data_IF_410206864645
#
_entry.id   IF_410206864645
#
_cell.length_a   1.000
_cell.length_b   1.000
_cell.length_c   1.000
_cell.angle_alpha   90.00
_cell.angle_beta   90.00
_cell.angle_gamma   90.00
#
_symmetry.space_group_name_H-M   'P 1'
#
loop_
_entity.id
_entity.type
_entity.pdbx_description
1 polymer ?
#
# COMPACT_ATOMS: atom_id res chain seq x y z
N UNK A 1 -18.69 -3.95 -21.79
CA UNK A 1 -18.05 -2.36 -21.69
C UNK A 1 -17.59 -2.14 -20.68
N UNK A 2 -16.58 -1.53 -20.64
CA UNK A 2 -15.66 -0.33 -19.62
C UNK A 2 -16.73 0.66 -19.52
N UNK A 3 -17.61 0.30 -18.21
CA UNK A 3 -18.43 1.65 -18.36
C UNK A 3 -17.51 2.32 -17.10
N UNK A 4 -17.75 3.45 -16.93
CA UNK A 4 -16.61 4.13 -15.71
C UNK A 4 -17.97 4.35 -14.67
N UNK A 5 -17.79 3.81 -13.81
CA UNK A 5 -18.87 3.99 -12.63
C UNK A 5 -18.80 5.11 -11.81
N UNK A 6 -17.89 5.46 -11.13
CA UNK A 6 -17.08 6.38 -10.45
C UNK A 6 -15.80 7.07 -10.68
N UNK A 7 -15.70 8.01 -10.41
CA UNK A 7 -13.84 8.87 -10.14
C UNK A 7 -13.87 9.70 -9.32
N UNK A 8 -12.45 9.35 -8.26
CA UNK A 8 -11.87 10.06 -7.24
C UNK A 8 -11.16 11.61 -7.74
N UNK A 9 -11.55 12.39 -7.40
CA UNK A 9 -10.25 13.29 -6.97
C UNK A 9 -9.41 13.50 -5.90
N UNK A 10 -8.36 12.49 -5.78
CA UNK A 10 -7.36 12.31 -5.02
C UNK A 10 -6.71 13.62 -4.64
N UNK A 11 -6.83 14.64 -5.23
CA UNK A 11 -6.05 15.98 -5.06
C UNK A 11 -6.33 16.70 -4.30
N UNK A 12 -8.08 16.46 -3.56
CA UNK A 12 -8.77 17.41 -2.73
C UNK A 12 -8.18 16.89 -1.30
N UNK A 13 -7.32 15.34 -1.30
CA UNK A 13 -6.51 15.40 -0.04
C UNK A 13 -5.09 15.07 -0.06
N UNK A 14 -4.86 16.00 -1.12
CA UNK A 14 -3.00 16.28 -0.91
C UNK A 14 -2.38 15.12 -1.88
N UNK A 15 -3.35 14.49 -2.30
CA UNK A 15 -2.31 13.30 -2.84
C UNK A 15 -2.21 13.55 -4.71
N UNK A 16 -1.34 13.97 -4.61
CA UNK A 16 -0.82 14.48 -6.31
C UNK A 16 0.08 13.25 -7.13
N UNK A 17 0.08 12.41 -6.97
CA UNK A 17 0.72 11.15 -7.68
C UNK A 17 0.24 10.05 -6.97
N UNK A 18 -0.82 9.15 -7.35
CA UNK A 18 -1.38 7.19 -7.16
C UNK A 18 0.13 6.81 -7.70
N UNK A 19 0.73 6.17 -6.92
CA UNK A 19 2.14 5.45 -7.25
C UNK A 19 2.03 3.56 -7.47
N UNK A 20 0.70 3.32 -6.26
CA UNK A 20 0.36 2.35 -6.43
C UNK A 20 -1.01 2.12 -5.88
N UNK A 21 -2.05 1.16 -5.69
CA UNK A 21 -3.35 0.90 -5.34
C UNK A 21 -3.49 -0.50 -5.01
N UNK A 22 -4.18 -0.86 -4.19
CA UNK A 22 -4.78 -1.88 -3.95
C UNK A 22 -6.06 -1.83 -2.84
N UNK A 23 -7.14 -2.98 -2.58
CA UNK A 23 -8.21 -3.16 -1.64
C UNK A 23 -8.01 -3.77 -0.40
N UNK A 24 -8.31 -3.41 0.69
CA UNK A 24 -8.30 -4.46 1.76
C UNK A 24 -9.75 -5.24 1.77
N UNK A 25 -10.04 -6.17 2.82
CA UNK A 25 -10.98 -7.20 2.95
C UNK A 25 -12.37 -6.73 3.38
N UNK A 26 -12.38 -4.83 3.70
CA UNK A 26 -13.35 -4.17 4.06
C UNK A 26 -14.00 -3.24 3.05
N UNK A 27 -13.40 -3.89 1.59
CA UNK A 27 -13.47 -2.84 0.28
C UNK A 27 -13.07 -1.61 0.67
N UNK A 28 -12.44 -1.03 1.57
CA UNK A 28 -11.52 0.04 1.29
C UNK A 28 -10.54 0.00 0.30
N UNK A 29 -10.17 1.21 -0.45
CA UNK A 29 -9.54 1.60 -1.48
C UNK A 29 -7.72 2.08 -0.79
N UNK A 30 -6.73 0.69 -0.93
CA UNK A 30 -5.38 1.77 -0.24
C UNK A 30 -4.46 2.02 -1.77
N UNK A 31 -4.72 3.41 -1.79
CA UNK A 31 -3.46 4.23 -2.60
C UNK A 31 -2.38 4.71 -1.92
N UNK A 32 -0.81 4.47 -2.68
CA UNK A 32 0.33 5.12 -2.42
C UNK A 32 0.54 6.65 -2.70
N UNK A 33 1.49 7.42 -2.51
CA UNK A 33 2.41 8.45 -2.86
C UNK A 33 3.50 8.28 -2.27
N UNK A 34 4.37 8.96 -1.50
CA UNK A 34 5.51 8.78 -0.51
C UNK A 34 4.78 8.51 0.96
N UNK A 35 3.22 8.04 1.05
CA UNK A 35 2.55 8.08 2.08
C UNK A 35 1.65 6.63 1.33
N UNK A 36 1.09 5.92 2.91
CA UNK A 36 -0.29 5.20 2.18
C UNK A 36 -1.46 6.10 2.49
N UNK A 37 -2.63 5.78 1.95
CA UNK A 37 -3.66 6.33 1.74
C UNK A 37 -4.56 5.55 1.70
N UNK A 38 -5.92 5.28 2.88
CA UNK A 38 -7.00 4.96 2.64
C UNK A 38 -8.21 5.61 2.71
N UNK A 39 -9.08 4.85 1.45
CA UNK A 39 -10.50 5.66 1.27
C UNK A 39 -11.20 4.58 1.61
N UNK A 40 -12.70 4.91 1.84
CA UNK A 40 -13.74 4.09 1.31
C UNK A 40 -13.70 3.78 -0.32
N UNK A 41 -14.86 2.76 -0.56
CA UNK A 41 -15.07 2.67 -1.69
C UNK A 41 -15.63 3.72 -2.15
N UNK A 42 -17.18 4.46 -1.77
CA UNK A 42 -17.25 5.92 -2.18
C UNK A 42 -16.36 6.66 -2.32
N UNK A 43 -15.12 6.56 -2.47
CA UNK A 43 -13.94 7.54 -2.03
C UNK A 43 -13.53 8.83 -1.06
N UNK A 44 -14.61 8.17 0.04
CA UNK A 44 -14.15 9.44 1.24
C UNK A 44 -12.98 9.07 1.59
N UNK A 45 -12.13 9.86 2.17
CA UNK A 45 -10.77 9.88 2.82
C UNK A 45 -10.73 9.39 4.29
N UNK A 46 -10.53 8.04 4.41
CA UNK A 46 -10.56 7.59 5.72
C UNK A 46 -9.07 7.45 6.94
N UNK A 47 -7.82 7.74 6.54
CA UNK A 47 -6.64 7.25 6.97
C UNK A 47 -5.62 7.71 6.46
N UNK A 48 -4.30 7.68 6.90
CA UNK A 48 -2.86 7.80 6.88
C UNK A 48 -2.64 6.76 7.58
N UNK A 49 -2.04 5.58 6.90
CA UNK A 49 -0.71 4.89 7.66
C UNK A 49 0.64 5.43 7.52
N UNK A 50 0.79 5.51 6.71
CA UNK A 50 2.49 6.06 6.50
C UNK A 50 2.62 7.31 6.77
N UNK A 51 3.89 7.97 7.10
CA UNK A 51 3.96 8.90 6.70
C UNK A 51 5.64 9.41 6.76
N UNK A 52 6.18 9.90 5.08
CA UNK A 52 7.95 10.28 5.24
C UNK A 52 7.54 11.33 3.94
N UNK A 53 8.04 12.17 4.58
CA UNK A 53 8.43 13.36 3.96
C UNK A 53 9.61 13.23 2.52
N UNK A 54 9.00 14.13 1.56
CA UNK A 54 9.19 14.66 0.29
C UNK A 54 9.50 13.95 -0.70
N UNK A 55 9.39 13.87 -1.82
CA UNK A 55 9.56 13.99 -3.33
C UNK A 55 10.65 13.34 -3.96
N UNK A 56 9.75 12.02 -4.32
CA UNK A 56 10.29 11.65 -5.96
C UNK A 56 9.18 11.38 -7.23
N UNK A 57 8.96 11.41 -8.39
CA UNK A 57 8.04 10.68 -8.85
C UNK A 57 8.42 9.52 -9.71
N UNK A 58 7.71 8.61 -9.24
CA UNK A 58 8.30 6.90 -10.05
C UNK A 58 6.59 6.50 -10.48
N UNK A 59 6.47 5.64 -11.45
CA UNK A 59 4.97 5.40 -11.97
C UNK A 59 5.56 4.12 -11.37
N UNK A 60 4.27 3.09 -11.57
CA UNK A 60 3.67 1.68 -11.38
C UNK A 60 3.20 1.15 -10.58
N UNK A 61 2.77 0.38 -9.94
CA UNK A 61 1.86 -0.88 -10.56
C UNK A 61 0.17 -0.88 -10.41
N UNK A 62 -0.36 -1.74 -10.87
CA UNK A 62 -1.56 -2.51 -10.82
C UNK A 62 -2.09 -3.36 -10.29
N UNK A 63 -2.63 -3.91 -8.99
CA UNK A 63 -2.80 -5.45 -9.02
C UNK A 63 -3.89 -5.82 -8.14
N UNK A 64 -5.23 -6.07 -8.58
CA UNK A 64 -6.46 -6.61 -7.53
C UNK A 64 -6.08 -7.87 -7.10
N UNK A 65 -6.08 -7.99 -6.14
CA UNK A 65 -5.72 -9.27 -4.70
C UNK A 65 -7.29 -10.26 -4.33
N UNK A 66 -7.66 -9.88 -4.64
CA UNK A 66 -9.26 -10.68 -4.44
C UNK A 66 -9.42 -10.91 -5.70
N UNK A 67 -10.69 -12.20 -5.94
CA UNK A 67 -11.92 -12.29 -6.59
C UNK A 67 -12.55 -11.36 -6.27
N UNK A 68 -13.19 -10.68 -7.73
CA UNK A 68 -14.53 -9.95 -7.52
C UNK A 68 -15.14 -9.80 -6.42
N UNK A 69 -15.40 -8.90 -5.33
CA UNK A 69 -17.19 -9.43 -4.64
C UNK A 69 -18.19 -8.44 -5.66
N UNK A 70 -18.54 -10.13 -5.21
CA UNK A 70 -20.01 -9.91 -6.09
C UNK A 70 -20.39 -8.45 -5.54
N UNK A 71 -21.33 -7.74 -6.53
CA UNK A 71 -21.36 -6.33 -6.19
C UNK A 71 -23.10 -6.55 -5.73
N UNK A 72 -22.59 -6.66 -4.10
CA UNK A 72 -23.91 -6.50 -3.47
C UNK A 72 -23.83 -4.67 -2.66
N UNK A 73 -24.62 -4.32 -3.09
CA UNK A 73 -24.73 -3.03 -2.33
C UNK A 73 -25.44 -3.43 -1.07
N UNK A 74 -25.04 -2.99 -0.16
CA UNK A 74 -24.72 -3.12 0.55
C UNK A 74 -25.48 -1.72 1.60
N UNK A 75 -26.48 -0.79 1.96
CA UNK A 75 -26.64 -0.15 2.67
C UNK A 75 -26.21 -0.40 4.24
N UNK A 76 -24.75 1.09 4.19
CA UNK A 76 -24.33 0.83 5.45
C UNK A 76 -24.27 2.26 6.01
N UNK A 77 -24.44 2.44 6.93
CA UNK A 77 -24.63 3.80 8.42
C UNK A 77 -23.46 4.43 8.02
N UNK A 78 -23.50 6.11 7.72
CA UNK A 78 -22.51 6.97 8.08
C UNK A 78 -22.35 6.94 9.68
N UNK A 79 -21.25 6.83 9.70
CA UNK A 79 -19.92 6.64 11.13
C UNK A 79 -19.30 7.96 11.00
N UNK A 80 -19.06 8.95 12.07
CA UNK A 80 -18.81 10.21 12.30
C UNK A 80 -17.71 10.45 12.53
N UNK A 81 -17.09 11.23 12.20
CA UNK A 81 -15.37 11.16 12.12
C UNK A 81 -15.31 11.65 13.42
N UNK A 82 -13.87 10.59 13.68
CA UNK A 82 -13.30 11.34 15.03
C UNK A 82 -11.58 11.51 14.80
N UNK A 83 -11.51 12.72 14.60
CA UNK A 83 -10.29 13.32 14.60
C UNK A 83 -9.48 13.05 16.16
N UNK A 84 -8.25 11.73 15.64
CA UNK A 84 -7.21 11.58 16.45
C UNK A 84 -5.98 12.16 16.20
N UNK A 85 -5.86 12.96 16.80
CA UNK A 85 -4.39 13.19 16.96
C UNK A 85 -3.65 12.09 17.80
N UNK A 86 -2.44 11.24 16.91
CA UNK A 86 -2.07 10.35 17.75
C UNK A 86 -0.05 10.67 17.41
N UNK A 87 0.25 11.19 19.09
CA UNK A 87 1.72 11.40 19.12
C UNK A 87 2.58 10.38 18.75
N UNK A 88 3.41 10.09 17.71
CA UNK A 88 4.38 9.15 17.54
C UNK A 88 5.33 8.85 18.41
N UNK A 89 5.07 7.53 19.00
CA UNK A 89 6.65 6.96 19.70
C UNK A 89 7.72 7.09 19.16
N UNK A 90 8.88 7.21 19.20
CA UNK A 90 10.48 6.94 19.02
C UNK A 90 10.64 7.32 17.61
N UNK A 91 11.01 8.29 17.02
CA UNK A 91 11.84 8.56 15.80
C UNK A 91 13.22 7.81 15.99
N UNK A 92 13.23 6.71 15.61
CA UNK A 92 14.38 6.48 14.82
C UNK A 92 14.35 7.07 13.16
N UNK A 93 15.33 7.68 12.82
CA UNK A 93 15.47 8.47 11.57
C UNK A 93 14.83 7.76 10.10
N UNK A 94 13.07 8.16 10.37
CA UNK A 94 12.80 7.69 8.96
C UNK A 94 13.09 7.99 7.64
N UNK A 95 14.51 7.46 7.18
CA UNK A 95 14.75 8.29 5.42
C UNK A 95 13.55 7.93 4.79
N UNK A 96 13.51 9.01 4.08
CA UNK A 96 12.13 9.45 3.12
C UNK A 96 12.80 8.71 1.59
N UNK A 97 11.36 8.74 1.22
CA UNK A 97 11.00 7.25 0.08
C UNK A 97 9.90 7.50 -0.72
N UNK A 98 9.63 6.52 -1.41
CA UNK A 98 8.07 6.29 -1.82
C UNK A 98 7.42 4.90 -2.17
N UNK A 99 6.30 4.53 -2.30
CA UNK A 99 6.02 3.07 -1.79
C UNK A 99 5.45 2.87 -3.44
N UNK A 100 6.30 1.87 -4.31
CA UNK A 100 6.15 1.17 -5.22
C UNK A 100 5.10 0.43 -5.83
N UNK A 101 4.77 -0.63 -4.93
CA UNK A 101 3.91 -1.62 -4.49
C UNK A 101 3.04 -1.67 -3.29
N UNK A 102 2.02 -2.36 -3.66
CA UNK A 102 0.85 -3.01 -2.54
C UNK A 102 0.36 -3.81 -2.71
N UNK A 103 0.08 -4.85 -1.38
CA UNK A 103 -0.76 -5.94 -1.53
C UNK A 103 -0.86 -6.27 -0.43
N UNK A 104 -2.68 -6.68 -0.28
CA UNK A 104 -3.15 -7.18 1.07
C UNK A 104 -3.10 -8.63 0.76
N UNK A 105 -2.67 -9.28 2.04
CA UNK A 105 -2.92 -10.63 2.19
C UNK A 105 -4.46 -11.48 2.57
N UNK A 106 -4.18 -12.42 2.58
CA UNK A 106 -5.69 -13.36 3.21
C UNK A 106 -6.12 -12.82 4.33
N UNK A 107 -5.02 -12.62 5.46
CA UNK A 107 -5.22 -12.07 6.99
C UNK A 107 -5.47 -10.65 6.93
N UNK A 108 -5.58 -9.91 6.06
CA UNK A 108 -5.36 -8.91 6.25
C UNK A 108 -4.32 -7.52 6.17
N UNK A 109 -3.30 -8.24 6.09
CA UNK A 109 -1.62 -7.42 6.37
C UNK A 109 -1.47 -7.10 4.94
N UNK A 110 -1.25 -5.70 5.10
CA UNK A 110 -0.71 -4.51 3.65
C UNK A 110 0.83 -5.13 3.87
N UNK A 111 1.28 -5.75 2.39
CA UNK A 111 2.28 -5.54 2.13
C UNK A 111 2.84 -4.02 1.21
N UNK A 112 3.66 -3.68 1.71
CA UNK A 112 4.03 -2.24 0.85
C UNK A 112 5.41 -2.43 0.37
N UNK A 113 5.94 -2.57 -0.50
CA UNK A 113 7.18 -2.36 -1.75
C UNK A 113 7.63 -0.77 -1.29
N UNK A 114 8.70 -0.60 -0.80
CA UNK A 114 9.01 0.98 -0.80
C UNK A 114 10.76 0.72 -1.27
N UNK A 115 11.36 2.33 -2.12
CA UNK A 115 12.22 2.56 -2.59
C UNK A 115 12.49 3.64 -1.42
N UNK A 116 13.79 4.06 -0.85
CA UNK A 116 14.02 4.91 0.32
C UNK A 116 15.23 5.86 -0.91
N UNK A 117 15.38 6.78 -0.47
CA UNK A 117 16.27 8.20 -1.51
C UNK A 117 17.57 7.69 -1.56
N UNK A 118 18.04 7.08 -0.98
CA UNK A 118 19.70 6.36 -0.54
C UNK A 118 19.20 5.18 -1.83
N UNK A 119 18.28 4.94 -2.54
CA UNK A 119 18.30 3.52 -3.31
C UNK A 119 18.07 2.39 -2.68
N UNK A 120 17.82 2.14 -1.56
CA UNK A 120 17.44 1.16 -1.01
C UNK A 120 16.32 0.90 -0.90
N UNK A 121 15.93 -0.38 -1.10
CA UNK A 121 14.27 -0.42 -1.47
C UNK A 121 14.47 -1.91 -0.49
N UNK A 122 13.15 -2.23 0.29
CA UNK A 122 12.62 -3.29 1.08
C UNK A 122 10.98 -3.30 0.98
N UNK A 123 10.54 -4.69 1.59
CA UNK A 123 9.10 -4.25 1.50
C UNK A 123 8.61 -4.55 2.98
N UNK A 124 7.70 -3.79 3.47
CA UNK A 124 7.36 -3.12 4.65
C UNK A 124 5.85 -4.22 4.91
N UNK A 125 5.99 -4.69 5.87
CA UNK A 125 4.34 -5.24 6.46
C UNK A 125 3.69 -4.76 7.35
N UNK A 126 2.55 -4.21 7.42
CA UNK A 126 1.90 -3.47 8.44
C UNK A 126 0.45 -4.53 8.98
N UNK A 127 0.08 -4.21 9.36
CA UNK A 127 -1.27 -4.78 10.52
C UNK A 127 -2.61 -3.98 9.90
N UNK A 128 -3.54 -4.14 10.41
CA UNK A 128 -4.67 -3.50 9.75
C UNK A 128 -5.15 -1.96 10.34
N UNK A 129 -4.31 -1.80 11.45
CA UNK A 129 -4.54 -0.58 12.21
C UNK A 129 -3.19 0.43 12.14
N UNK A 130 -2.60 -0.35 11.02
CA UNK A 130 -1.34 0.19 10.32
C UNK A 130 0.09 0.55 10.68
N UNK A 131 0.34 -0.60 11.89
CA UNK A 131 1.64 -0.66 12.99
C UNK A 131 2.44 -1.62 11.75
N UNK A 132 3.46 -0.73 11.50
CA UNK A 132 4.81 -1.86 11.08
C UNK A 132 5.18 -3.05 12.17
N UNK A 133 5.01 -4.16 11.21
CA UNK A 133 5.11 -5.24 11.84
C UNK A 133 6.59 -6.17 11.81
N UNK A 134 6.98 -6.19 10.05
CA UNK A 134 8.09 -6.47 9.52
C UNK A 134 8.78 -5.93 8.55
N UNK A 135 10.08 -6.11 8.07
CA UNK A 135 10.80 -5.82 6.64
C UNK A 135 11.63 -6.32 5.94
N UNK A 136 10.98 -6.53 5.13
CA UNK A 136 11.99 -7.69 3.79
C UNK A 136 12.80 -7.11 3.06
N UNK A 137 14.33 -6.80 3.70
CA UNK A 137 15.41 -6.00 3.05
C UNK A 137 16.19 -7.10 2.14
N UNK A 138 15.75 -8.33 1.98
CA UNK A 138 16.49 -9.34 1.08
C UNK A 138 18.51 -9.87 1.49
N UNK A 139 18.84 -8.95 2.61
CA UNK A 139 20.08 -9.01 2.93
C UNK A 139 21.43 -9.00 2.12
N UNK A 140 21.32 -9.89 1.60
CA UNK A 140 22.74 -10.14 0.34
C UNK A 140 21.99 -10.01 -1.14
N UNK A 141 20.96 -10.05 -1.49
CA UNK A 141 19.93 -9.67 -2.41
C UNK A 141 18.96 -8.51 -2.87
N UNK A 142 19.61 -7.80 -2.12
CA UNK A 142 18.89 -6.64 -1.77
C UNK A 142 17.70 -6.42 -3.12
N UNK A 143 16.61 -5.92 -2.86
CA UNK A 143 15.68 -5.07 -3.65
C UNK A 143 16.39 -4.11 -3.92
N UNK A 144 15.92 -3.64 -5.51
CA UNK A 144 16.55 -2.30 -5.82
C UNK A 144 15.14 -1.21 -6.45
N UNK A 145 13.75 -2.09 -6.73
CA UNK A 145 12.84 -1.64 -7.57
C UNK A 145 11.94 -2.66 -7.32
N UNK A 146 11.49 -2.90 -6.03
CA UNK A 146 9.90 -3.79 -5.93
C UNK A 146 8.49 -3.01 -6.51
N UNK A 147 8.18 -2.98 -8.16
CA UNK A 147 7.28 -2.83 -8.72
C UNK A 147 5.75 -3.32 -8.56
N UNK A 148 6.12 -4.74 -8.08
CA UNK A 148 4.58 -5.81 -8.15
C UNK A 148 4.82 -6.40 -7.05
N UNK A 149 3.84 -6.74 -5.57
CA UNK A 149 3.44 -7.81 -5.17
C UNK A 149 2.06 -8.91 -5.56
N UNK A 150 2.59 -9.58 -5.28
CA UNK A 150 1.55 -10.64 -4.93
C UNK A 150 1.08 -11.83 -3.94
N UNK A 151 0.33 -11.90 -2.94
CA UNK A 151 0.49 -12.84 -1.92
C UNK A 151 0.17 -14.02 -2.19
N UNK A 152 0.57 -14.82 -1.69
CA UNK A 152 0.18 -16.24 -1.67
C UNK A 152 -0.34 -17.17 -0.61
N UNK A 153 -0.86 -18.15 -0.79
CA UNK A 153 -2.20 -18.70 0.54
C UNK A 153 -1.28 -19.32 1.58
N UNK A 154 -0.08 -20.24 1.38
CA UNK A 154 1.11 -19.95 2.27
C UNK A 154 1.87 -19.17 2.46
N UNK A 155 1.49 -18.09 2.69
CA UNK A 155 2.23 -16.81 3.84
C UNK A 155 3.61 -16.09 2.80
N UNK A 156 3.78 -16.25 1.49
CA UNK A 156 4.55 -15.92 0.62
C UNK A 156 4.07 -14.58 -0.22
N UNK A 157 5.27 -13.40 -0.36
CA UNK A 157 5.23 -12.90 -1.34
C UNK A 157 6.13 -12.86 -2.63
N UNK A 158 5.23 -13.21 -3.91
CA UNK A 158 6.15 -12.65 -4.85
C UNK A 158 6.17 -11.48 -5.14
N UNK A 159 7.35 -10.81 -5.61
CA UNK A 159 8.28 -9.52 -5.44
C UNK A 159 8.52 -9.46 -7.10
N UNK A 160 7.87 -8.46 -8.16
CA UNK A 160 8.68 -8.31 -9.08
C UNK A 160 9.53 -7.21 -8.75
N UNK A 161 10.95 -7.68 -9.10
CA UNK A 161 11.96 -6.04 -8.86
C UNK A 161 12.34 -5.58 -10.26
N UNK A 162 11.79 -4.46 -10.88
CA UNK A 162 11.91 -4.10 -12.03
C UNK A 162 13.69 -3.73 -12.57
N UNK A 163 14.27 -3.50 -11.12
CA UNK A 163 15.90 -3.35 -11.58
C UNK A 163 16.49 -4.18 -11.70
N UNK A 164 16.31 -5.21 -11.21
CA UNK A 164 17.12 -6.92 -11.09
C UNK A 164 16.93 -7.69 -11.84
N UNK A 165 15.66 -7.42 -12.97
CA UNK A 165 14.87 -8.16 -14.02
C UNK A 165 14.19 -9.69 -13.24
N UNK A 166 13.74 -9.34 -11.82
CA UNK A 166 13.42 -10.81 -11.50
C UNK A 166 12.64 -11.00 -10.74
N UNK A 167 11.90 -12.21 -10.90
CA UNK A 167 10.99 -12.53 -9.67
C UNK A 167 11.13 -13.42 -8.59
N UNK A 168 10.51 -12.81 -7.27
CA UNK A 168 11.12 -13.43 -6.41
C UNK A 168 10.30 -13.77 -5.36
N UNK A 169 10.33 -14.75 -4.68
CA UNK A 169 9.44 -15.24 -3.65
C UNK A 169 9.40 -15.30 -2.34
N UNK A 170 9.22 -14.39 -1.22
CA UNK A 170 10.04 -14.34 0.37
C UNK A 170 8.72 -14.71 1.41
N UNK A 171 9.56 -15.61 2.22
CA UNK A 171 8.28 -16.62 3.39
C UNK A 171 8.31 -15.05 4.10
N UNK A 172 7.12 -15.07 4.16
CA UNK A 172 6.63 -13.80 6.02
C UNK A 172 5.62 -14.06 6.79
N UNK A 173 5.05 -15.07 6.46
CA UNK A 173 4.35 -15.80 7.26
C UNK A 173 5.02 -16.90 8.44
#
# INVERSE_FOLDING_TARGET
TGDLINKIDTRSFGIKTIKAFTTNLQDEIIISDHRIHILSYDGKYLRQISSINQQQIVDVDIHITHEPPDLIASHHKQSSIIHQHTKSMNSQMIKGGFYTALCVDKNGLLLAGKCEKDGNAHIEIYDNQGHLLRIIDSYNQRLRRPCSLATTQDGCVLCVDLTTDSVRKYRYA
#
